data_IF_355774182697
#
_entry.id   IF_355774182697
#
_cell.length_a   1.000
_cell.length_b   1.000
_cell.length_c   1.000
_cell.angle_alpha   90.00
_cell.angle_beta   90.00
_cell.angle_gamma   90.00
#
_symmetry.space_group_name_H-M   'P 1'
#
loop_
_entity.id
_entity.type
_entity.pdbx_description
1 polymer ?
#
# COMPACT_ATOMS: atom_id res chain seq x y z
N UNK A 1 -0.98 -21.12 10.91
CA UNK A 1 0.95 -20.74 10.94
C UNK A 1 1.16 -19.62 11.71
N UNK A 2 1.21 -18.43 11.03
CA UNK A 2 1.31 -17.10 11.13
C UNK A 2 1.23 -16.37 12.48
N UNK A 3 -0.35 -16.57 12.41
CA UNK A 3 -1.13 -15.91 13.47
C UNK A 3 -0.79 -16.73 14.89
N UNK A 4 -0.94 -17.76 14.60
CA UNK A 4 -0.61 -18.80 15.90
C UNK A 4 0.67 -18.46 16.63
N UNK A 5 1.58 -18.65 15.69
CA UNK A 5 3.27 -18.32 16.26
C UNK A 5 2.94 -16.87 16.85
N UNK A 6 2.52 -15.70 16.27
CA UNK A 6 2.17 -14.26 17.02
C UNK A 6 1.26 -14.64 18.49
N UNK A 7 0.19 -15.61 18.16
CA UNK A 7 -0.43 -15.63 19.88
C UNK A 7 0.80 -16.42 20.76
N UNK A 8 1.57 -17.19 20.10
CA UNK A 8 2.43 -17.88 20.92
C UNK A 8 3.37 -16.73 21.66
N UNK A 9 3.55 -16.35 20.77
CA UNK A 9 4.71 -15.03 21.43
C UNK A 9 4.15 -14.16 22.31
N UNK A 10 2.78 -13.75 22.10
CA UNK A 10 2.23 -12.92 23.37
C UNK A 10 1.76 -13.50 24.30
N UNK A 11 1.42 -14.87 23.95
CA UNK A 11 1.14 -15.99 25.26
C UNK A 11 2.54 -16.19 26.21
N UNK A 12 3.76 -16.05 25.80
CA UNK A 12 5.33 -16.00 26.58
C UNK A 12 5.39 -14.62 26.94
N UNK A 13 5.40 -13.44 26.51
CA UNK A 13 5.05 -12.23 26.94
C UNK A 13 4.19 -12.16 27.95
N UNK A 14 3.06 -12.45 27.97
CA UNK A 14 1.36 -12.73 29.02
C UNK A 14 2.33 -13.55 30.33
N UNK A 15 2.70 -14.37 30.75
CA UNK A 15 3.20 -15.36 30.76
C UNK A 15 5.10 -15.09 31.49
N UNK A 16 5.53 -14.26 30.99
CA UNK A 16 7.06 -13.85 31.49
C UNK A 16 7.10 -12.38 32.12
N UNK A 17 6.12 -12.05 31.21
CA UNK A 17 6.10 -11.01 32.15
C UNK A 17 5.63 -10.23 33.57
N UNK A 18 5.19 -10.74 34.01
CA UNK A 18 4.36 -10.83 35.65
C UNK A 18 5.68 -12.12 36.46
N UNK A 19 5.72 -13.11 35.95
CA UNK A 19 6.73 -14.13 36.07
C UNK A 19 8.08 -13.26 36.37
N UNK A 20 8.97 -12.57 35.79
CA UNK A 20 10.04 -11.44 35.74
C UNK A 20 9.66 -10.64 37.14
N UNK A 21 8.90 -10.49 37.51
CA UNK A 21 8.78 -9.56 38.70
C UNK A 21 8.76 -10.39 39.90
N UNK A 22 8.47 -11.73 40.25
CA UNK A 22 8.56 -12.28 41.22
C UNK A 22 9.81 -12.83 41.38
N UNK A 23 10.86 -12.79 40.48
CA UNK A 23 12.18 -13.46 40.19
C UNK A 23 13.06 -12.90 41.08
N UNK A 24 14.33 -13.26 41.62
CA UNK A 24 15.56 -12.21 42.27
C UNK A 24 16.17 -11.62 41.36
N UNK A 25 16.38 -9.91 41.62
CA UNK A 25 17.21 -9.09 40.83
C UNK A 25 17.56 -9.60 39.59
N UNK A 26 18.66 -10.52 39.80
CA UNK A 26 19.62 -11.01 38.75
C UNK A 26 18.96 -11.84 37.65
N UNK A 27 17.74 -12.92 37.87
CA UNK A 27 16.87 -13.04 37.07
C UNK A 27 15.19 -12.38 36.05
N UNK A 28 15.17 -11.34 37.09
CA UNK A 28 13.81 -10.03 36.66
C UNK A 28 14.53 -9.99 35.67
N UNK A 29 15.36 -8.78 34.98
CA UNK A 29 15.99 -8.87 34.06
C UNK A 29 15.50 -9.10 32.64
N UNK A 30 16.70 -10.57 32.90
CA UNK A 30 17.04 -11.55 31.91
C UNK A 30 15.51 -11.87 31.10
N UNK A 31 14.72 -12.42 31.97
CA UNK A 31 13.13 -12.61 32.17
C UNK A 31 12.20 -11.49 31.69
N UNK A 32 12.33 -10.15 32.22
CA UNK A 32 11.76 -8.95 31.28
C UNK A 32 12.21 -8.88 30.24
N UNK A 33 13.74 -9.43 29.76
CA UNK A 33 14.24 -9.17 28.59
C UNK A 33 13.46 -10.06 27.11
N UNK A 34 13.35 -11.42 27.89
CA UNK A 34 12.92 -12.19 26.68
C UNK A 34 11.14 -12.01 26.69
N UNK A 35 10.42 -11.55 27.61
CA UNK A 35 8.82 -11.02 27.59
C UNK A 35 9.13 -9.86 26.67
N UNK A 36 9.77 -8.68 26.42
CA UNK A 36 10.00 -7.71 25.76
C UNK A 36 10.52 -8.35 24.17
N UNK A 37 11.44 -8.96 24.65
CA UNK A 37 11.84 -9.40 22.99
C UNK A 37 10.49 -10.57 21.58
N UNK A 38 9.66 -10.96 22.69
CA UNK A 38 8.46 -12.05 22.84
C UNK A 38 7.22 -10.55 22.57
N UNK A 39 7.02 -10.02 23.28
CA UNK A 39 6.26 -8.77 22.81
C UNK A 39 6.11 -8.67 21.20
N UNK A 40 7.58 -7.85 21.01
CA UNK A 40 8.43 -7.23 20.03
C UNK A 40 8.08 -8.33 18.52
N UNK A 41 8.59 -9.24 18.84
CA UNK A 41 7.93 -10.67 17.72
C UNK A 41 6.81 -11.01 17.65
N UNK A 42 5.67 -10.86 18.17
CA UNK A 42 4.68 -10.90 17.94
C UNK A 42 4.00 -9.87 17.28
N UNK A 43 4.33 -8.96 17.70
CA UNK A 43 3.93 -7.52 17.16
C UNK A 43 4.49 -7.35 15.30
N UNK A 44 5.64 -7.34 15.53
CA UNK A 44 6.20 -7.96 14.32
C UNK A 44 5.37 -8.67 13.52
N UNK A 45 5.55 -9.74 14.02
CA UNK A 45 4.50 -11.15 12.89
C UNK A 45 2.89 -10.57 12.58
N UNK A 46 2.10 -9.72 13.75
CA UNK A 46 0.84 -9.87 13.74
C UNK A 46 0.84 -8.34 13.27
N UNK A 47 1.67 -7.28 13.02
CA UNK A 47 1.23 -5.85 12.29
C UNK A 47 0.28 -6.23 10.76
N UNK A 48 -0.98 -5.77 10.58
CA UNK A 48 -1.55 -6.02 9.45
C UNK A 48 -0.58 -5.06 8.23
N UNK A 49 -1.33 -6.03 6.93
CA UNK A 49 -0.23 -5.24 6.12
C UNK A 49 -1.70 -4.16 5.80
N UNK A 50 -2.59 -4.70 5.42
CA UNK A 50 -3.76 -3.66 5.31
C UNK A 50 -4.64 -3.48 6.20
N UNK A 51 -5.47 -2.39 6.08
CA UNK A 51 -5.93 -1.64 7.45
C UNK A 51 -7.39 -2.43 7.40
N UNK A 52 -8.10 -3.19 5.97
CA UNK A 52 -9.05 -3.63 5.69
C UNK A 52 -8.60 -5.57 6.46
N UNK A 53 -7.22 -5.76 6.72
CA UNK A 53 -7.25 -7.13 7.61
C UNK A 53 -7.50 -6.49 9.14
N UNK A 54 -7.66 -5.36 9.44
CA UNK A 54 -8.04 -4.95 11.27
C UNK A 54 -9.13 -5.27 11.33
N UNK A 55 -9.65 -6.02 11.74
CA UNK A 55 -11.23 -6.27 12.72
C UNK A 55 -11.01 -5.68 13.34
N UNK A 56 -12.78 -5.00 14.36
CA UNK A 56 -12.35 -4.63 15.98
C UNK A 56 -12.10 -5.61 16.88
N UNK A 57 -12.40 -6.89 16.58
CA UNK A 57 -11.30 -7.56 17.67
C UNK A 57 -9.62 -7.44 17.98
N UNK A 58 -8.91 -7.33 16.69
CA UNK A 58 -7.47 -6.99 16.56
C UNK A 58 -7.27 -5.63 16.98
N UNK A 59 -7.78 -4.46 17.25
CA UNK A 59 -7.93 -3.25 17.26
C UNK A 59 -7.87 -3.23 18.79
N UNK A 60 -9.12 -3.77 19.52
CA UNK A 60 -9.22 -4.17 21.00
C UNK A 60 -8.36 -4.43 21.57
N UNK A 61 -7.91 -5.83 20.85
CA UNK A 61 -6.71 -6.70 21.13
C UNK A 61 -4.94 -6.18 21.80
N UNK A 62 -5.19 -5.24 20.38
CA UNK A 62 -4.00 -4.18 20.34
C UNK A 62 -3.91 -3.59 21.45
N UNK A 63 -5.00 -3.28 21.72
CA UNK A 63 -5.40 -1.70 22.96
C UNK A 63 -5.21 -2.90 24.08
N UNK A 64 -5.51 -3.52 24.51
CA UNK A 64 -5.97 -4.83 25.74
C UNK A 64 -4.02 -4.86 26.18
N UNK A 65 -3.86 -5.90 25.23
CA UNK A 65 -2.25 -5.83 24.69
C UNK A 65 -1.09 -4.74 25.44
N UNK A 66 -1.28 -3.19 24.68
CA UNK A 66 -0.65 -2.13 24.90
C UNK A 66 -0.42 -1.94 26.51
N UNK A 67 -2.09 -1.88 26.79
CA UNK A 67 -2.28 -1.48 28.66
C UNK A 67 -1.04 -2.32 28.93
N UNK A 68 -1.53 -3.64 29.02
CA UNK A 68 -1.22 -4.75 29.70
C UNK A 68 0.26 -4.32 29.60
N UNK A 69 0.75 -3.82 29.06
CA UNK A 69 2.44 -3.83 28.66
C UNK A 69 3.40 -2.77 29.12
N UNK A 70 2.38 -1.57 29.30
CA UNK A 70 2.22 -0.41 29.87
C UNK A 70 2.22 -0.81 31.85
N UNK A 71 1.21 -1.50 31.98
CA UNK A 71 1.13 -2.00 33.60
C UNK A 71 2.36 -2.99 34.35
N UNK A 72 2.56 -3.88 33.23
CA UNK A 72 3.72 -4.57 33.48
C UNK A 72 5.09 -3.87 33.78
N UNK A 73 5.30 -2.84 32.74
CA UNK A 73 6.25 -1.88 32.75
C UNK A 73 6.23 -1.19 34.00
N UNK A 74 5.26 -0.55 33.97
CA UNK A 74 5.05 0.53 35.35
C UNK A 74 5.62 -0.06 37.01
N UNK A 75 4.93 -1.80 36.82
CA UNK A 75 5.21 -2.52 38.11
C UNK A 75 6.89 -3.08 37.96
N UNK A 76 7.56 -2.93 36.66
CA UNK A 76 8.72 -3.46 36.76
C UNK A 76 9.39 -2.47 37.30
N UNK A 77 9.21 -1.33 36.65
CA UNK A 77 10.10 0.08 36.88
C UNK A 77 9.55 0.35 38.67
N UNK A 78 8.91 0.18 39.35
CA UNK A 78 8.28 0.92 40.36
C UNK A 78 8.88 -0.06 41.46
N UNK A 79 9.17 -1.92 41.04
CA UNK A 79 10.72 -2.47 42.05
C UNK A 79 11.65 -2.33 41.79
N UNK A 80 12.26 -1.80 40.92
CA UNK A 80 13.25 -1.32 40.62
C UNK A 80 13.71 0.03 41.27
N UNK A 81 13.13 0.79 41.47
CA UNK A 81 12.86 1.95 42.52
C UNK A 81 12.88 0.91 43.41
N UNK A 82 11.63 0.65 43.87
CA UNK A 82 11.82 0.25 45.31
C UNK A 82 13.28 -0.18 45.58
N UNK A 83 13.73 -1.63 45.08
CA UNK A 83 15.23 -2.01 45.17
C UNK A 83 16.19 -1.45 45.33
N UNK A 84 16.65 -0.23 44.47
CA UNK A 84 17.40 0.84 44.37
C UNK A 84 16.97 1.78 45.81
N UNK A 85 16.00 2.27 46.41
CA UNK A 85 15.70 2.83 47.53
C UNK A 85 15.63 1.54 48.36
N UNK A 86 15.83 0.72 48.67
CA UNK A 86 16.30 -0.28 50.02
C UNK A 86 17.71 -0.50 49.85
N UNK A 87 18.49 0.33 48.83
CA UNK A 87 20.06 -0.44 48.76
C UNK A 87 20.36 -1.62 48.08
N UNK A 88 19.52 -2.64 47.94
CA UNK A 88 19.70 -4.04 47.08
C UNK A 88 20.19 -4.06 46.06
N UNK A 89 20.21 -2.81 45.26
CA UNK A 89 20.67 -2.73 43.97
C UNK A 89 22.08 -2.76 43.32
N UNK A 90 22.82 -4.08 43.76
CA UNK A 90 24.32 -4.07 43.36
C UNK A 90 24.91 -4.52 42.26
N UNK A 91 25.95 -4.34 41.69
CA UNK A 91 26.26 -4.75 40.20
C UNK A 91 26.17 -6.32 40.53
N UNK A 92 26.86 -6.86 41.85
CA UNK A 92 26.55 -8.42 42.32
C UNK A 92 25.00 -9.20 42.21
N UNK A 93 24.18 -7.80 42.70
CA UNK A 93 22.89 -8.57 43.02
C UNK A 93 22.35 -8.66 41.33
N UNK A 94 22.77 -7.61 40.57
CA UNK A 94 22.35 -7.75 39.09
C UNK A 94 22.78 -8.71 38.35
N UNK A 95 23.86 -8.93 38.16
CA UNK A 95 24.84 -10.14 37.55
C UNK A 95 24.21 -11.26 38.22
N UNK A 96 23.71 -11.29 39.39
CA UNK A 96 23.89 -13.06 40.02
C UNK A 96 25.11 -13.74 39.98
N UNK A 97 24.27 -15.11 40.65
CA UNK A 97 25.70 -16.12 40.39
C UNK A 97 26.27 -16.34 39.34
N UNK A 98 27.03 -16.68 38.84
CA UNK A 98 27.73 -17.51 37.63
C UNK A 98 28.08 -18.86 37.53
N UNK A 99 26.84 -19.46 36.82
CA UNK A 99 26.20 -20.84 36.47
C UNK A 99 26.56 -21.08 35.41
N UNK A 100 26.71 -22.19 34.68
CA UNK A 100 26.48 -22.74 33.33
C UNK A 100 25.31 -22.58 32.79
N UNK A 101 24.11 -22.58 33.97
CA UNK A 101 22.37 -22.76 33.12
C UNK A 101 22.60 -20.88 33.12
N UNK A 102 22.66 -20.20 33.27
CA UNK A 102 22.86 -18.68 34.02
C UNK A 102 23.59 -18.07 32.39
N UNK A 103 24.94 -18.72 32.49
CA UNK A 103 25.76 -18.53 31.04
C UNK A 103 24.92 -18.97 29.40
N UNK A 104 24.12 -20.21 29.72
CA UNK A 104 23.10 -20.31 28.50
C UNK A 104 21.96 -19.37 28.43
N UNK A 105 20.99 -18.96 29.96
CA UNK A 105 20.52 -18.20 29.49
C UNK A 105 20.75 -16.77 28.77
N UNK A 106 22.08 -16.48 29.36
CA UNK A 106 22.47 -15.08 28.57
C UNK A 106 22.81 -15.22 27.51
N UNK A 107 23.34 -16.68 26.65
CA UNK A 107 23.62 -16.53 25.48
C UNK A 107 22.14 -17.13 24.85
N UNK A 108 21.03 -17.48 25.06
CA UNK A 108 19.71 -17.56 24.63
C UNK A 108 18.91 -16.35 24.16
N UNK A 109 19.38 -15.28 25.14
CA UNK A 109 18.42 -13.78 25.80
C UNK A 109 19.83 -13.04 24.58
N UNK A 110 20.53 -13.22 24.46
CA UNK A 110 21.83 -12.49 23.41
C UNK A 110 21.29 -13.06 21.47
N UNK A 111 21.23 -14.45 21.37
CA UNK A 111 21.04 -14.52 20.21
C UNK A 111 19.40 -14.59 19.93
N UNK A 112 18.43 -14.68 20.96
CA UNK A 112 17.37 -13.76 20.41
C UNK A 112 17.04 -12.47 20.35
N UNK A 113 17.80 -11.65 20.83
CA UNK A 113 17.76 -10.25 20.70
C UNK A 113 18.61 -9.36 19.50
N UNK A 114 19.48 -10.75 19.16
CA UNK A 114 19.97 -10.82 17.65
C UNK A 114 19.03 -10.66 16.56
N UNK A 115 18.25 -12.15 16.79
CA UNK A 115 17.50 -12.47 15.56
C UNK A 115 16.37 -11.43 15.45
N UNK A 116 15.51 -10.91 17.05
CA UNK A 116 14.81 -9.79 16.68
C UNK A 116 15.30 -8.58 16.12
N UNK A 117 16.40 -7.71 16.70
CA UNK A 117 17.28 -7.00 15.92
C UNK A 117 16.95 -7.19 14.45
N UNK A 118 17.70 -8.33 13.63
CA UNK A 118 17.87 -8.56 12.31
C UNK A 118 16.48 -8.82 11.56
N UNK A 119 15.37 -8.53 12.20
CA UNK A 119 14.22 -8.83 11.61
C UNK A 119 13.79 -7.01 11.41
N UNK A 120 13.58 -6.84 12.58
CA UNK A 120 13.19 -5.30 12.25
C UNK A 120 14.48 -4.26 11.55
N UNK A 121 15.82 -5.10 11.35
CA UNK A 121 16.86 -4.79 10.55
C UNK A 121 16.24 -4.98 9.39
N UNK A 122 15.61 -6.09 8.74
CA UNK A 122 15.36 -6.50 7.68
C UNK A 122 13.92 -5.66 7.26
N UNK A 123 13.08 -5.37 7.94
CA UNK A 123 11.77 -4.81 7.95
C UNK A 123 12.52 -3.16 7.83
N UNK A 124 13.17 -2.85 8.00
CA UNK A 124 13.59 -1.06 7.79
C UNK A 124 14.59 -1.38 6.52
N UNK A 125 15.15 -2.16 6.22
CA UNK A 125 16.04 -2.25 4.82
C UNK A 125 14.99 -2.46 3.70
N UNK A 126 13.72 -3.01 3.69
CA UNK A 126 12.49 -3.42 3.03
C UNK A 126 12.39 -2.48 2.01
N UNK A 127 11.95 -1.36 3.66
CA UNK A 127 11.20 0.00 3.14
C UNK A 127 12.12 1.27 2.38
N UNK A 128 13.32 1.05 2.83
CA UNK A 128 14.78 1.95 2.39
C UNK A 128 14.60 1.76 1.19
N UNK A 129 15.20 0.15 0.30
CA UNK A 129 15.28 -0.63 -0.62
C UNK A 129 13.85 -0.85 -1.55
N UNK A 130 13.00 -0.16 -1.12
CA UNK A 130 11.71 -0.58 -2.06
C UNK A 130 12.09 -0.16 -3.10
N UNK A 131 11.22 -0.17 -4.19
CA UNK A 131 11.02 0.51 -5.18
C UNK A 131 12.08 -0.08 -6.50
N UNK A 132 12.88 -0.66 -6.42
CA UNK A 132 14.50 -0.64 -7.26
C UNK A 132 13.75 -2.27 -8.00
N UNK A 133 14.92 -1.97 -9.05
CA UNK A 133 14.15 -2.72 -10.05
C UNK A 133 15.31 -3.90 -10.24
N UNK A 134 16.01 -3.91 -9.16
CA UNK A 134 17.24 -5.39 -9.10
C UNK A 134 16.77 -6.41 -8.38
N UNK A 135 14.94 -6.53 -8.04
CA UNK A 135 14.88 -7.30 -6.79
C UNK A 135 15.22 -8.76 -6.63
N UNK A 136 14.90 -9.59 -7.30
CA UNK A 136 16.00 -10.97 -6.88
C UNK A 136 17.63 -10.93 -6.65
N UNK A 137 17.93 -9.95 -7.29
CA UNK A 137 19.71 -10.00 -7.49
C UNK A 137 20.21 -9.02 -5.93
N UNK A 138 18.77 -7.98 -5.52
CA UNK A 138 19.40 -7.71 -4.32
C UNK A 138 18.97 -8.26 -3.40
N UNK A 139 17.83 -9.22 -3.42
CA UNK A 139 17.39 -9.71 -2.35
C UNK A 139 18.86 -10.94 -2.13
N UNK A 140 19.20 -11.66 -3.57
CA UNK A 140 20.47 -12.61 -3.59
C UNK A 140 21.82 -11.85 -2.70
N UNK A 141 22.10 -10.49 -2.81
CA UNK A 141 23.06 -9.65 -2.51
C UNK A 141 23.06 -9.70 -1.04
N UNK A 142 22.06 -9.17 -0.68
CA UNK A 142 21.74 -9.17 1.19
C UNK A 142 22.10 -9.85 1.57
N UNK A 143 21.17 -11.59 0.70
CA UNK A 143 21.72 -12.78 1.71
C UNK A 143 22.94 -13.39 1.90
N UNK A 144 24.35 -13.12 0.82
CA UNK A 144 25.38 -13.23 0.50
C UNK A 144 26.15 -12.34 1.41
N UNK A 145 25.88 -11.03 1.69
CA UNK A 145 26.60 -10.18 2.21
C UNK A 145 26.08 -10.92 4.31
N UNK A 146 24.80 -11.30 4.22
CA UNK A 146 24.38 -11.29 5.55
C UNK A 146 25.26 -12.88 5.82
N UNK A 147 25.23 -13.67 5.27
CA UNK A 147 25.86 -15.38 5.39
C UNK A 147 27.45 -14.67 5.67
N UNK A 148 28.04 -14.09 4.58
CA UNK A 148 29.32 -13.12 4.86
C UNK A 148 29.63 -12.74 6.03
N UNK A 149 29.25 -11.84 6.27
CA UNK A 149 29.28 -10.93 7.94
C UNK A 149 28.68 -12.10 8.87
N UNK A 150 27.97 -12.81 9.05
CA UNK A 150 27.99 -13.86 9.81
C UNK A 150 28.91 -14.83 10.63
N UNK A 151 29.71 -15.31 9.33
CA UNK A 151 30.93 -16.05 9.57
C UNK A 151 31.95 -15.23 9.94
N UNK A 152 32.03 -14.09 9.39
CA UNK A 152 33.54 -13.02 9.89
C UNK A 152 33.30 -12.75 11.37
N UNK A 153 32.33 -12.16 11.26
CA UNK A 153 31.55 -11.82 13.08
C UNK A 153 32.09 -13.32 14.24
N UNK A 154 31.25 -14.64 13.60
CA UNK A 154 31.61 -15.50 14.08
C UNK A 154 32.86 -15.67 14.55
N UNK A 155 34.28 -15.38 13.38
CA UNK A 155 35.65 -15.43 13.60
C UNK A 155 36.49 -14.36 14.47
N UNK A 156 36.20 -13.03 14.04
CA UNK A 156 36.24 -12.52 14.56
C UNK A 156 36.41 -11.62 16.05
N UNK A 157 34.85 -11.57 16.33
CA UNK A 157 34.57 -11.26 17.99
C UNK A 157 34.27 -12.98 19.18
N UNK A 158 34.48 -11.90 19.92
CA UNK A 158 34.66 -13.20 21.04
C UNK A 158 33.75 -12.11 22.21
N UNK A 159 33.32 -13.55 22.97
CA UNK A 159 32.20 -13.37 24.33
C UNK A 159 30.55 -13.07 23.45
N UNK A 160 29.57 -12.02 24.45
CA UNK A 160 28.30 -12.47 24.16
C UNK A 160 27.49 -11.34 22.91
N UNK A 161 28.61 -10.28 22.61
CA UNK A 161 28.73 -9.41 21.48
C UNK A 161 28.13 -10.36 19.94
N UNK A 162 29.42 -11.48 19.85
CA UNK A 162 29.52 -12.48 18.79
C UNK A 162 28.08 -13.27 18.63
N UNK A 163 27.08 -13.43 19.38
CA UNK A 163 26.37 -14.39 19.56
C UNK A 163 25.21 -13.51 19.27
N UNK A 164 25.03 -12.39 19.67
CA UNK A 164 24.04 -11.43 18.61
C UNK A 164 24.05 -10.99 17.79
N UNK A 165 25.58 -10.68 17.51
CA UNK A 165 25.41 -9.75 16.12
C UNK A 165 25.74 -11.26 14.42
N UNK A 166 26.06 -12.44 14.86
CA UNK A 166 26.01 -13.20 14.43
C UNK A 166 25.00 -13.41 13.93
N UNK A 167 23.95 -14.12 15.24
CA UNK A 167 22.06 -14.03 14.90
C UNK A 167 21.50 -12.83 14.17
N UNK A 168 21.56 -12.09 14.62
CA UNK A 168 21.43 -10.57 13.50
C UNK A 168 21.77 -10.99 12.00
N UNK A 169 23.06 -11.41 11.48
CA UNK A 169 23.34 -10.69 10.18
C UNK A 169 22.96 -12.15 9.43
N UNK A 170 22.87 -13.60 9.99
CA UNK A 170 22.27 -14.72 9.57
C UNK A 170 20.12 -14.65 9.61
N UNK A 171 19.56 -13.57 10.68
CA UNK A 171 18.96 -13.53 10.46
C UNK A 171 18.55 -12.62 9.07
N UNK A 172 18.80 -11.39 9.28
CA UNK A 172 19.12 -10.82 7.43
C UNK A 172 19.12 -11.35 6.17
N UNK A 173 20.04 -12.42 6.35
CA UNK A 173 20.52 -13.00 5.63
C UNK A 173 19.36 -14.39 4.94
N UNK A 174 18.65 -15.13 6.05
CA UNK A 174 17.77 -15.99 5.89
C UNK A 174 16.83 -15.55 5.50
N UNK A 175 15.91 -13.81 5.84
CA UNK A 175 14.97 -13.34 5.60
C UNK A 175 15.20 -13.25 3.96
N UNK A 176 16.65 -12.30 3.34
CA UNK A 176 17.08 -11.93 1.91
C UNK A 176 16.71 -13.44 1.18
N UNK A 177 16.89 -14.13 1.44
CA UNK A 177 17.28 -15.92 0.78
C UNK A 177 15.72 -16.03 0.36
N UNK A 178 14.94 -15.73 1.70
CA UNK A 178 13.81 -16.67 1.33
C UNK A 178 12.77 -15.45 0.77
N UNK A 179 13.09 -14.03 0.93
CA UNK A 179 12.93 -13.37 -0.17
C UNK A 179 12.50 -13.51 -1.93
N UNK A 180 14.23 -13.75 -2.01
CA UNK A 180 14.72 -14.21 -3.26
C UNK A 180 13.75 -15.46 -3.89
N UNK A 181 13.44 -15.93 -3.31
CA UNK A 181 12.06 -16.70 -3.83
C UNK A 181 10.99 -16.35 -4.02
N UNK A 182 10.19 -15.19 -3.98
CA UNK A 182 8.89 -14.16 -4.14
C UNK A 182 8.82 -13.83 -6.00
N UNK A 183 10.04 -13.29 -6.38
CA UNK A 183 9.89 -13.37 -8.00
C UNK A 183 9.28 -14.92 -8.31
N UNK A 184 9.49 -15.71 -8.40
CA UNK A 184 8.79 -16.96 -8.92
C UNK A 184 7.92 -17.89 -8.29
N UNK A 185 7.49 -17.71 -6.84
CA UNK A 185 6.32 -18.11 -6.21
C UNK A 185 4.91 -16.51 -6.54
N UNK A 186 5.17 -15.45 -6.25
CA UNK A 186 4.13 -14.29 -6.54
C UNK A 186 3.39 -14.61 -8.18
N UNK A 187 3.97 -14.84 -9.15
CA UNK A 187 2.97 -15.30 -10.44
C UNK A 187 2.80 -16.60 -10.53
N UNK A 188 3.26 -17.62 -9.65
CA UNK A 188 2.11 -18.80 -9.68
C UNK A 188 1.08 -18.88 -9.02
N UNK A 189 1.49 -18.02 -8.15
CA UNK A 189 0.06 -18.12 -7.04
C UNK A 189 -1.15 -17.04 -7.96
N UNK A 190 -0.38 -16.19 -8.37
CA UNK A 190 -1.38 -15.48 -9.18
C UNK A 190 -2.29 -16.11 -10.73
N UNK A 191 -1.33 -17.15 -10.94
CA UNK A 191 -2.46 -17.59 -12.36
C UNK A 191 -2.50 -18.94 -11.48
N UNK A 192 -2.50 -19.64 -10.76
CA UNK A 192 -3.25 -20.66 -9.73
C UNK A 192 -4.15 -19.77 -9.15
N UNK A 193 -4.39 -19.04 -8.91
CA UNK A 193 -5.95 -18.02 -7.94
C UNK A 193 -7.08 -17.46 -9.54
N UNK A 194 -5.84 -17.05 -10.75
CA UNK A 194 -6.98 -16.88 -11.92
C UNK A 194 -7.57 -17.71 -12.69
N UNK A 195 -6.96 -19.27 -12.53
CA UNK A 195 -7.36 -20.60 -13.19
C UNK A 195 -7.43 -20.35 -14.67
N UNK A 196 -6.71 -19.77 -15.40
CA UNK A 196 -6.82 -19.44 -16.98
C UNK A 196 -7.47 -18.47 -17.67
N UNK A 197 -8.26 -17.57 -16.36
CA UNK A 197 -8.85 -16.01 -16.70
C UNK A 197 -7.65 -15.15 -16.95
N UNK A 198 -7.65 -14.10 -17.94
CA UNK A 198 -6.76 -13.43 -17.28
C UNK A 198 -6.80 -12.47 -16.47
N UNK A 199 -5.28 -12.32 -15.96
CA UNK A 199 -4.96 -11.16 -14.79
C UNK A 199 -3.77 -10.33 -14.91
N UNK A 200 -3.40 -9.62 -13.97
CA UNK A 200 -2.21 -8.82 -13.79
C UNK A 200 -1.46 -8.41 -12.73
N UNK A 201 -0.31 -8.05 -12.46
CA UNK A 201 0.13 -7.34 -11.23
C UNK A 201 0.24 -5.82 -11.11
N UNK A 202 -0.43 -5.17 -10.41
CA UNK A 202 -0.04 -3.87 -10.41
C UNK A 202 0.57 -3.37 -9.08
N UNK A 203 1.42 -2.96 -8.39
CA UNK A 203 1.73 -1.96 -7.57
C UNK A 203 1.28 -0.76 -7.52
N UNK A 204 1.68 -0.15 -6.45
CA UNK A 204 0.78 1.31 -6.11
C UNK A 204 0.71 2.41 -7.20
N UNK A 205 0.10 3.37 -7.00
CA UNK A 205 -0.06 3.72 -8.32
C UNK A 205 0.73 5.08 -8.61
N UNK A 206 2.10 5.14 -8.03
CA UNK A 206 3.00 6.11 -8.53
C UNK A 206 4.43 5.27 -8.58
N UNK A 207 4.40 4.32 -8.41
CA UNK A 207 5.57 3.53 -8.79
C UNK A 207 6.09 2.83 -10.05
N UNK A 208 4.99 2.98 -11.32
CA UNK A 208 5.04 2.51 -12.29
C UNK A 208 4.14 1.20 -12.31
N UNK A 209 4.39 0.73 -13.76
CA UNK A 209 4.09 -0.77 -14.19
C UNK A 209 5.28 -1.62 -13.72
N UNK A 210 4.34 -2.90 -13.23
CA UNK A 210 5.54 -3.78 -13.12
C UNK A 210 6.43 -4.19 -14.64
N UNK A 211 7.55 -3.89 -14.69
CA UNK A 211 8.20 -4.22 -16.73
C UNK A 211 8.94 -5.37 -16.19
N UNK A 212 9.56 -6.09 -14.96
CA UNK A 212 10.11 -7.55 -14.94
C UNK A 212 9.94 -7.75 -13.49
N UNK A 213 9.71 -9.02 -13.54
CA UNK A 213 9.50 -10.25 -12.23
C UNK A 213 10.69 -10.24 -11.06
N UNK A 214 11.16 -9.83 -11.84
CA UNK A 214 12.98 -9.28 -10.97
C UNK A 214 12.15 -8.24 -9.67
N UNK A 215 11.58 -7.51 -9.94
CA UNK A 215 10.90 -6.28 -9.15
C UNK A 215 10.24 -6.99 -7.61
N UNK A 216 9.43 -7.85 -8.27
CA UNK A 216 8.77 -8.83 -6.92
C UNK A 216 9.36 -9.52 -5.77
N UNK A 217 11.05 -9.05 -5.64
CA UNK A 217 11.88 -9.29 -4.89
C UNK A 217 11.44 -8.51 -3.24
N UNK A 218 11.48 -9.56 -2.20
CA UNK A 218 11.53 -8.86 -0.71
C UNK A 218 11.79 -7.71 -0.36
N UNK A 219 12.74 -7.10 -1.51
CA UNK A 219 13.27 -5.67 -0.48
C UNK A 219 12.92 -4.45 -1.70
N UNK A 220 12.78 -4.85 -3.12
CA UNK A 220 12.69 -4.12 -4.01
C UNK A 220 10.61 -3.68 -3.96
N UNK A 221 10.12 -4.65 -3.70
CA UNK A 221 8.53 -4.73 -4.08
C UNK A 221 8.42 -3.14 -2.84
N UNK A 222 7.34 -2.13 -3.75
CA UNK A 222 7.22 -1.39 -3.02
C UNK A 222 6.24 -1.18 -1.51
N UNK A 223 6.57 -0.36 -0.76
CA UNK A 223 6.31 -0.55 0.49
C UNK A 223 5.54 0.50 1.18
N UNK A 224 4.33 0.52 1.03
CA UNK A 224 3.77 2.13 1.65
C UNK A 224 2.84 1.76 2.65
N UNK A 225 2.76 2.30 3.80
CA UNK A 225 1.73 2.32 4.93
C UNK A 225 0.23 2.35 4.54
N UNK A 226 -0.06 1.46 4.94
CA UNK A 226 -1.94 1.46 4.65
C UNK A 226 -2.28 1.01 3.41
N UNK A 227 -1.26 0.79 2.23
CA UNK A 227 -1.59 0.37 0.95
C UNK A 227 -1.13 -0.68 1.00
N UNK A 228 -1.75 -1.79 -0.22
CA UNK A 228 -0.99 -3.21 -0.20
C UNK A 228 0.13 -3.00 -1.14
N UNK A 229 0.79 -4.01 -1.10
CA UNK A 229 2.83 -3.90 -1.74
C UNK A 229 2.16 -4.13 -3.15
N UNK A 230 1.36 -5.12 -3.33
CA UNK A 230 1.09 -5.65 -4.76
C UNK A 230 -0.26 -6.01 -4.64
N UNK A 231 -0.62 -5.50 -5.78
CA UNK A 231 -2.34 -6.10 -6.16
C UNK A 231 -2.53 -7.44 -7.32
N UNK A 232 -3.34 -8.26 -7.24
CA UNK A 232 -3.95 -8.87 -8.51
C UNK A 232 -4.84 -8.92 -8.98
N UNK A 233 -5.13 -8.47 -9.99
CA UNK A 233 -6.31 -8.09 -10.33
C UNK A 233 -6.43 -8.99 -11.34
N UNK A 234 -8.00 -9.91 -11.18
CA UNK A 234 -8.03 -10.88 -12.50
C UNK A 234 -9.12 -10.51 -12.46
N UNK A 235 -9.75 -10.78 -14.13
CA UNK A 235 -10.66 -10.43 -15.23
C UNK A 235 -11.62 -11.24 -15.19
N UNK A 236 -13.06 -11.27 -15.23
CA UNK A 236 -14.09 -12.23 -15.14
C UNK A 236 -14.73 -11.87 -16.20
N UNK A 237 -15.10 -11.65 -17.26
CA UNK A 237 -15.71 -10.41 -18.14
C UNK A 237 -15.74 -9.19 -18.14
N UNK A 238 -17.00 -8.89 -17.85
CA UNK A 238 -16.86 -7.27 -17.46
C UNK A 238 -16.76 -7.10 -15.74
N UNK A 239 -16.22 -8.53 -14.81
CA UNK A 239 -16.21 -8.24 -13.35
C UNK A 239 -14.42 -8.24 -13.32
N UNK A 240 -14.25 -7.33 -12.17
CA UNK A 240 -12.64 -7.98 -11.86
C UNK A 240 -12.47 -7.72 -10.54
N UNK A 241 -12.26 -9.02 -10.52
CA UNK A 241 -11.50 -9.21 -8.62
C UNK A 241 -10.20 -8.80 -8.09
N UNK A 242 -10.73 -8.51 -7.05
CA UNK A 242 -8.89 -8.01 -6.84
C UNK A 242 -8.37 -8.26 -5.87
N UNK A 243 -7.22 -9.04 -5.38
CA UNK A 243 -6.90 -9.54 -4.28
C UNK A 243 -5.48 -8.76 -3.91
N UNK A 244 -5.25 -8.63 -2.69
CA UNK A 244 -3.66 -8.43 -2.08
C UNK A 244 -2.99 -9.19 -2.17
N UNK A 245 -1.13 -8.91 -1.84
CA UNK A 245 -0.29 -9.85 -1.64
C UNK A 245 0.25 -9.68 -0.44
N UNK A 246 -0.23 -10.49 0.62
CA UNK A 246 0.41 -10.48 1.90
C UNK A 246 1.90 -11.00 1.88
N UNK A 247 2.84 -10.30 2.33
CA UNK A 247 4.36 -10.68 2.48
C UNK A 247 4.32 -11.57 3.40
N UNK A 248 3.11 -11.80 4.49
CA UNK A 248 3.39 -12.52 5.80
C UNK A 248 2.97 -14.22 5.53
N UNK A 249 1.94 -13.66 4.59
CA UNK A 249 0.81 -15.40 4.62
C UNK A 249 1.57 -15.57 3.13
N UNK A 250 2.26 -15.35 2.78
CA UNK A 250 3.29 -15.02 1.14
C UNK A 250 2.23 -16.03 0.32
N UNK A 251 0.78 -15.05 0.10
CA UNK A 251 -0.39 -15.62 -0.12
C UNK A 251 -1.05 -14.53 -0.72
N UNK A 252 -1.98 -14.51 -1.97
CA UNK A 252 -3.05 -13.37 -2.47
C UNK A 252 -3.96 -13.18 -1.35
N UNK A 253 -4.58 -12.35 -0.95
CA UNK A 253 -5.90 -12.35 0.03
C UNK A 253 -7.01 -11.39 -0.62
N UNK A 254 -8.67 -11.77 -0.32
CA UNK A 254 -9.12 -11.15 -0.57
C UNK A 254 -9.13 -9.32 -0.40
N UNK A 255 -9.66 -8.31 -0.40
CA UNK A 255 -9.79 -6.84 0.17
C UNK A 255 -10.10 -6.04 -0.53
N UNK A 256 -10.82 -4.76 0.09
CA UNK A 256 -11.11 -3.74 -0.63
C UNK A 256 -9.83 -2.68 -0.81
N UNK A 257 -9.55 -2.76 -2.54
CA UNK A 257 -7.75 -2.03 -3.06
C UNK A 257 -8.88 -1.21 -3.69
N UNK A 258 -9.04 0.25 -3.42
CA UNK A 258 -9.53 1.25 -4.18
C UNK A 258 -8.62 2.12 -5.23
N UNK A 259 -7.04 2.42 -4.07
CA UNK A 259 -6.17 3.48 -4.29
C UNK A 259 -5.18 2.43 -5.31
N UNK A 260 -5.22 1.33 -5.28
CA UNK A 260 -3.81 0.46 -6.53
C UNK A 260 -4.04 1.07 -7.78
N UNK A 261 -2.79 1.29 -8.75
CA UNK A 261 -2.85 0.93 -9.92
C UNK A 261 -3.49 0.48 -10.49
N UNK A 262 -3.60 -0.17 -11.83
CA UNK A 262 -4.04 -0.90 -12.68
C UNK A 262 -3.42 -1.42 -13.83
N UNK A 263 -3.19 -2.69 -14.52
CA UNK A 263 -2.14 -3.26 -15.83
C UNK A 263 -3.16 -3.55 -16.60
N UNK A 264 -2.54 -3.97 -17.54
CA UNK A 264 -3.26 -4.84 -18.81
C UNK A 264 -3.14 -6.59 -18.37
N UNK A 265 -4.38 -7.37 -18.24
CA UNK A 265 -4.35 -8.42 -18.13
C UNK A 265 -4.19 -9.15 -18.96
N UNK A 266 -3.64 -10.39 -18.85
CA UNK A 266 -2.77 -11.56 -19.83
C UNK A 266 -3.39 -12.55 -18.93
N UNK A 267 -3.43 -14.12 -19.91
CA UNK A 267 -3.94 -15.35 -19.40
C UNK A 267 -2.88 -15.50 -19.00
N UNK A 268 -1.47 -15.54 -20.01
CA UNK A 268 -0.42 -15.71 -19.17
C UNK A 268 0.68 -14.66 -19.16
N UNK A 269 0.31 -13.52 -17.87
CA UNK A 269 0.92 -12.80 -17.26
C UNK A 269 2.52 -12.10 -17.02
N UNK A 270 3.07 -13.71 -16.66
CA UNK A 270 4.54 -13.56 -16.68
C UNK A 270 5.28 -13.86 -17.85
N UNK A 271 4.77 -15.14 -18.76
CA UNK A 271 5.22 -15.12 -20.18
C UNK A 271 5.34 -13.34 -21.07
N UNK A 272 3.77 -12.94 -20.87
CA UNK A 272 3.72 -11.36 -21.52
C UNK A 272 4.81 -10.45 -21.06
N UNK A 273 5.14 -10.62 -19.50
CA UNK A 273 6.03 -9.67 -18.92
C UNK A 273 7.49 -9.68 -19.67
N UNK A 274 8.21 -10.77 -19.64
CA UNK A 274 8.88 -11.65 -19.96
C UNK A 274 9.43 -10.99 -21.59
N UNK A 275 8.45 -11.30 -22.67
CA UNK A 275 8.47 -10.68 -23.70
C UNK A 275 8.26 -9.41 -24.10
N UNK A 276 7.81 -8.51 -23.01
CA UNK A 276 7.66 -6.99 -23.35
C UNK A 276 6.50 -6.95 -23.81
N UNK A 277 5.29 -8.04 -24.11
CA UNK A 277 4.33 -7.90 -24.73
C UNK A 277 3.05 -6.90 -23.48
N UNK A 278 3.36 -6.32 -22.38
CA UNK A 278 3.03 -5.65 -21.46
C UNK A 278 2.81 -4.59 -21.95
N UNK A 279 2.48 -3.82 -22.60
CA UNK A 279 2.57 -2.03 -22.93
C UNK A 279 2.76 -1.41 -21.52
N UNK A 280 3.21 -0.58 -21.01
CA UNK A 280 2.97 -0.03 -19.68
C UNK A 280 1.70 1.31 -19.80
N UNK A 281 1.31 1.57 -20.97
CA UNK A 281 0.67 2.44 -21.17
C UNK A 281 -0.85 1.63 -21.70
N UNK A 282 -0.90 0.31 -21.35
CA UNK A 282 -2.03 -0.10 -21.52
C UNK A 282 -2.59 -0.80 -20.18
N UNK A 283 -3.54 -0.44 -19.91
CA UNK A 283 -4.43 -0.18 -18.87
C UNK A 283 -5.50 -0.82 -18.89
N UNK A 284 -6.48 -1.64 -17.91
CA UNK A 284 -8.24 -1.82 -17.24
C UNK A 284 -8.63 -1.62 -16.47
N UNK A 285 -9.77 -0.19 -17.12
CA UNK A 285 -10.50 0.38 -16.66
C UNK A 285 -11.89 0.32 -16.85
N UNK A 286 -12.36 -0.53 -15.46
CA UNK A 286 -13.75 -1.25 -15.50
C UNK A 286 -13.97 -2.55 -16.45
N UNK A 287 -14.97 -2.55 -17.62
CA UNK A 287 -14.84 -3.70 -17.98
C UNK A 287 -13.84 -3.59 -19.66
N UNK A 288 -13.40 -2.25 -19.73
CA UNK A 288 -12.40 -2.49 -21.01
C UNK A 288 -10.88 -2.06 -20.57
N UNK A 289 -9.88 -2.25 -22.17
CA UNK A 289 -8.56 -1.91 -21.81
C UNK A 289 -8.33 -0.71 -23.11
N UNK A 290 -7.68 0.38 -21.89
CA UNK A 290 -7.61 1.15 -22.84
C UNK A 290 -5.71 1.02 -23.28
N UNK A 291 -5.46 1.88 -24.20
CA UNK A 291 -4.23 2.27 -24.73
C UNK A 291 -3.59 3.53 -24.47
N UNK A 292 -3.09 4.49 -23.58
CA UNK A 292 -2.81 5.72 -23.88
C UNK A 292 -1.62 6.50 -24.78
N UNK A 293 -1.51 7.32 -25.01
CA UNK A 293 -0.60 7.89 -26.21
C UNK A 293 0.65 8.26 -25.17
N UNK A 294 2.08 8.17 -25.99
CA UNK A 294 3.23 8.64 -25.09
C UNK A 294 3.28 9.96 -24.92
N UNK A 295 2.72 10.92 -25.43
CA UNK A 295 2.48 12.46 -25.23
C UNK A 295 1.44 12.40 -24.01
N UNK A 296 0.97 11.52 -23.65
CA UNK A 296 0.43 11.92 -22.22
C UNK A 296 0.99 11.24 -21.01
N UNK A 297 0.49 11.95 -19.51
CA UNK A 297 0.42 11.75 -18.44
C UNK A 297 -0.67 10.96 -17.57
N UNK A 298 -0.96 10.01 -17.38
CA UNK A 298 -1.87 9.11 -16.61
C UNK A 298 -1.59 8.68 -15.23
N UNK A 299 -2.85 8.31 -14.82
CA UNK A 299 -2.92 8.16 -13.23
C UNK A 299 -4.11 7.10 -13.57
N UNK A 300 -3.88 5.52 -13.59
CA UNK A 300 -5.01 4.87 -13.93
C UNK A 300 -5.17 3.44 -12.35
N UNK A 301 -6.51 3.73 -12.48
CA UNK A 301 -7.08 2.73 -11.39
C UNK A 301 -7.89 1.83 -11.95
N UNK A 302 -8.14 0.75 -11.25
CA UNK A 302 -9.27 -0.14 -11.74
C UNK A 302 -10.84 0.23 -11.89
N UNK A 303 -11.52 1.48 -11.37
CA UNK A 303 -12.40 2.14 -11.49
C UNK A 303 -12.27 3.74 -12.32
N UNK A 304 -10.87 4.18 -12.35
CA UNK A 304 -10.35 5.33 -12.94
C UNK A 304 -9.74 5.69 -13.87
N UNK A 305 -9.31 6.29 -15.15
CA UNK A 305 -8.88 6.71 -15.97
C UNK A 305 -8.67 8.29 -15.78
N UNK A 306 -7.22 9.15 -15.50
CA UNK A 306 -7.37 10.39 -15.46
C UNK A 306 -6.11 10.85 -16.63
N UNK A 307 -6.45 11.96 -17.40
CA UNK A 307 -5.34 11.92 -17.96
C UNK A 307 -4.76 13.12 -17.82
N UNK A 308 -3.43 13.30 -17.51
CA UNK A 308 -2.85 14.69 -16.68
C UNK A 308 -2.81 16.06 -17.80
N UNK A 309 -2.72 15.39 -19.36
CA UNK A 309 -2.01 16.12 -20.10
C UNK A 309 -3.52 16.85 -20.84
N UNK A 310 -3.18 17.97 -21.31
CA UNK A 310 -3.75 19.02 -21.95
C UNK A 310 -4.56 18.21 -23.00
N UNK A 311 -5.53 18.35 -23.78
CA UNK A 311 -6.16 17.59 -24.49
C UNK A 311 -6.03 18.82 -25.65
N UNK A 312 -5.82 18.83 -26.86
CA UNK A 312 -5.75 19.51 -28.27
C UNK A 312 -7.17 20.12 -28.63
N UNK A 313 -7.57 21.55 -29.17
CA UNK A 313 -8.90 21.36 -29.76
C UNK A 313 -9.08 20.73 -30.72
N UNK A 314 -10.50 20.28 -31.12
CA UNK A 314 -11.15 19.85 -31.76
C UNK A 314 -10.89 20.57 -33.14
N UNK A 315 -11.18 20.72 -34.37
CA UNK A 315 -11.07 21.26 -35.50
C UNK A 315 -12.24 22.34 -34.67
N UNK A 316 -11.67 23.46 -34.59
CA UNK A 316 -13.11 24.56 -34.26
C UNK A 316 -13.48 25.02 -32.78
N UNK A 317 -12.59 23.75 -32.19
CA UNK A 317 -12.85 23.52 -30.65
C UNK A 317 -11.74 24.38 -29.95
N UNK A 318 -12.11 24.18 -28.89
CA UNK A 318 -11.29 24.73 -27.84
C UNK A 318 -10.27 24.16 -27.13
N UNK A 319 -8.97 24.31 -26.29
CA UNK A 319 -8.34 23.31 -25.78
C UNK A 319 -8.94 22.85 -24.59
N UNK A 320 -8.41 21.63 -23.89
CA UNK A 320 -9.34 20.87 -22.82
C UNK A 320 -7.99 21.00 -21.40
N UNK A 321 -8.17 22.02 -20.54
CA UNK A 321 -7.31 22.19 -19.46
C UNK A 321 -6.68 20.64 -18.76
N UNK A 322 -5.92 20.18 -18.67
CA UNK A 322 -5.08 19.19 -17.99
C UNK A 322 -6.33 18.33 -16.75
N UNK A 323 -6.24 17.23 -16.68
CA UNK A 323 -7.32 16.40 -15.80
C UNK A 323 -8.77 15.95 -16.20
N UNK A 324 -8.08 15.52 -17.12
CA UNK A 324 -9.41 14.75 -17.72
C UNK A 324 -9.68 13.58 -17.33
N UNK A 325 -10.99 13.01 -16.59
CA UNK A 325 -11.29 11.31 -15.72
C UNK A 325 -12.58 10.57 -16.33
N UNK A 326 -12.18 9.75 -17.33
CA UNK A 326 -12.83 8.71 -17.08
C UNK A 326 -12.99 7.87 -15.57
N UNK A 327 -13.99 7.66 -15.33
CA UNK A 327 -14.57 6.73 -13.90
C UNK A 327 -15.59 5.99 -14.33
N UNK A 328 -15.82 4.72 -13.45
CA UNK A 328 -16.89 3.74 -13.40
C UNK A 328 -17.52 3.85 -11.68
N UNK A 329 -18.66 4.40 -11.91
CA UNK A 329 -18.71 4.93 -10.23
C UNK A 329 -20.71 4.17 -10.40
N UNK A 330 -20.56 3.33 -9.19
CA UNK A 330 -22.11 2.87 -9.49
C UNK A 330 -22.71 3.68 -7.86
N UNK A 331 -22.18 4.61 -8.09
CA UNK A 331 -23.24 5.65 -6.83
C UNK A 331 -23.56 6.92 -7.85
N UNK A 332 -24.97 6.74 -7.41
CA UNK A 332 -26.24 7.94 -8.26
C UNK A 332 -25.79 8.92 -7.59
N UNK A 333 -25.62 9.96 -8.45
CA UNK A 333 -25.31 11.02 -7.86
C UNK A 333 -26.55 11.75 -6.45
N UNK A 334 -25.79 12.67 -5.44
CA UNK A 334 -26.62 13.24 -4.80
C UNK A 334 -27.29 14.47 -5.83
N UNK A 335 -28.76 14.46 -5.50
CA UNK A 335 -29.53 15.38 -6.09
C UNK A 335 -29.02 16.84 -5.78
N UNK A 336 -28.81 17.81 -6.57
CA UNK A 336 -28.83 18.79 -6.37
C UNK A 336 -29.95 19.71 -6.37
N UNK A 337 -30.74 20.30 -5.21
CA UNK A 337 -31.57 21.25 -5.07
C UNK A 337 -31.94 22.33 -6.05
N UNK A 338 -30.75 22.82 -6.24
CA UNK A 338 -31.11 24.28 -7.42
C UNK A 338 -30.78 23.98 -8.40
N UNK A 339 -30.59 22.84 -9.76
CA UNK A 339 -29.62 22.46 -10.22
C UNK A 339 -31.01 23.32 -11.46
N UNK A 340 -30.24 24.04 -12.38
CA UNK A 340 -31.11 24.15 -13.81
C UNK A 340 -31.19 23.51 -14.61
N UNK A 341 -31.93 23.21 -15.64
CA UNK A 341 -32.24 22.40 -16.62
C UNK A 341 -31.35 22.66 -17.83
N UNK A 342 -30.30 21.83 -18.37
CA UNK A 342 -29.68 21.77 -19.25
C UNK A 342 -30.09 22.94 -20.30
N UNK A 343 -31.44 22.92 -20.85
CA UNK A 343 -32.03 23.76 -21.91
C UNK A 343 -32.01 25.05 -21.35
N UNK A 344 -31.90 25.44 -20.10
CA UNK A 344 -31.81 26.92 -19.24
C UNK A 344 -30.20 27.02 -19.28
N UNK A 345 -29.26 26.56 -19.86
CA UNK A 345 -27.93 26.84 -20.11
C UNK A 345 -27.79 28.67 -19.91
N UNK A 346 -27.59 29.03 -19.47
CA UNK A 346 -27.18 30.77 -19.92
C UNK A 346 -26.03 31.12 -21.04
N UNK A 347 -26.50 32.01 -21.94
CA UNK A 347 -25.29 32.32 -23.14
C UNK A 347 -24.01 32.55 -21.81
N UNK A 348 -23.10 33.15 -22.64
CA UNK A 348 -21.68 33.29 -21.72
C UNK A 348 -21.93 34.43 -21.41
N UNK A 349 -22.56 35.57 -22.42
CA UNK A 349 -22.72 36.89 -21.53
C UNK A 349 -23.73 37.37 -20.43
N UNK A 350 -24.86 36.34 -20.47
CA UNK A 350 -25.48 36.28 -19.26
C UNK A 350 -24.81 35.86 -17.78
N UNK A 351 -23.76 35.48 -17.85
CA UNK A 351 -23.41 35.13 -16.95
C UNK A 351 -22.26 35.74 -16.10
N UNK A 352 -22.91 36.09 -14.32
CA UNK A 352 -22.82 37.19 -13.94
C UNK A 352 -21.16 36.12 -13.04
N UNK A 353 -19.52 36.59 -13.88
CA UNK A 353 -18.85 35.86 -13.74
C UNK A 353 -18.28 36.25 -12.24
N UNK A 354 -18.44 37.49 -11.89
CA UNK A 354 -17.80 38.15 -10.90
C UNK A 354 -18.63 37.52 -9.18
N UNK A 355 -19.92 37.63 -9.80
CA UNK A 355 -21.00 36.66 -8.80
C UNK A 355 -20.53 35.57 -8.39
N UNK A 356 -20.32 34.47 -9.58
CA UNK A 356 -19.36 33.14 -9.28
C UNK A 356 -18.43 33.09 -9.10
N UNK A 357 -17.59 34.26 -9.05
CA UNK A 357 -16.07 33.93 -8.44
C UNK A 357 -15.97 34.66 -6.66
N UNK A 358 -16.85 35.12 -6.42
CA UNK A 358 -17.37 35.95 -5.14
C UNK A 358 -18.18 34.83 -4.33
N UNK A 359 -18.53 33.81 -4.59
CA UNK A 359 -19.17 32.61 -3.89
C UNK A 359 -20.89 32.72 -4.33
N UNK A 360 -21.12 34.27 -4.58
CA UNK A 360 -22.81 34.96 -4.51
C UNK A 360 -23.50 33.98 -5.02
N UNK A 361 -23.19 33.54 -6.24
CA UNK A 361 -24.22 32.76 -7.63
C UNK A 361 -23.32 31.33 -7.52
N UNK A 362 -23.91 30.30 -7.90
CA UNK A 362 -23.57 29.16 -8.38
C UNK A 362 -24.21 28.87 -9.72
N UNK A 363 -23.49 28.26 -10.36
CA UNK A 363 -24.53 27.67 -11.66
C UNK A 363 -24.33 25.87 -11.75
N UNK A 364 -25.12 25.23 -11.13
CA UNK A 364 -25.38 23.92 -11.82
C UNK A 364 -26.23 24.08 -12.58
N UNK A 365 -26.06 22.68 -13.70
CA UNK A 365 -26.84 22.45 -14.90
C UNK A 365 -26.95 21.34 -14.80
N UNK A 366 -28.01 20.34 -14.73
CA UNK A 366 -28.17 19.27 -15.36
C UNK A 366 -29.26 18.73 -16.12
N UNK A 367 -29.23 17.51 -16.70
CA UNK A 367 -30.28 17.46 -18.16
C UNK A 367 -29.39 16.20 -18.94
N UNK A 368 -30.39 15.63 -19.12
CA UNK A 368 -30.07 14.71 -20.97
C UNK A 368 -29.52 15.55 -21.91
N UNK A 369 -28.77 15.48 -22.69
CA UNK A 369 -28.58 15.67 -24.26
C UNK A 369 -29.43 15.44 -25.27
N UNK A 370 -28.58 15.82 -26.39
CA UNK A 370 -29.92 15.12 -27.82
C UNK A 370 -29.47 13.87 -28.13
N UNK A 371 -28.44 13.12 -27.32
CA UNK A 371 -28.23 11.65 -27.55
C UNK A 371 -28.30 10.78 -26.40
N UNK A 372 -29.25 11.40 -25.16
CA UNK A 372 -29.64 11.32 -24.30
C UNK A 372 -28.35 10.28 -23.37
N UNK A 373 -27.23 11.27 -23.07
CA UNK A 373 -26.21 11.50 -21.99
C UNK A 373 -26.69 12.20 -20.67
N UNK A 374 -26.08 11.37 -19.93
CA UNK A 374 -26.89 12.59 -18.18
C UNK A 374 -25.56 13.63 -18.33
N UNK A 375 -25.87 14.98 -18.55
CA UNK A 375 -24.88 16.00 -18.03
C UNK A 375 -25.05 17.04 -17.56
N UNK A 376 -24.07 17.10 -16.36
CA UNK A 376 -23.38 18.10 -15.22
C UNK A 376 -22.99 18.85 -15.49
N UNK A 377 -22.82 20.24 -15.21
CA UNK A 377 -22.16 21.63 -15.42
C UNK A 377 -22.10 22.15 -13.58
N UNK A 378 -21.36 22.30 -13.20
CA UNK A 378 -21.14 22.74 -12.18
C UNK A 378 -19.76 23.90 -12.11
N UNK A 379 -20.19 25.44 -12.08
CA UNK A 379 -18.87 25.94 -12.19
C UNK A 379 -19.31 26.75 -10.65
N UNK A 380 -18.35 25.73 -10.38
CA UNK A 380 -18.11 25.85 -9.03
C UNK A 380 -16.57 27.06 -8.27
N UNK A 381 -17.10 27.84 -7.45
CA UNK A 381 -16.14 28.62 -6.63
C UNK A 381 -14.79 28.38 -6.77
N UNK A 382 -13.50 29.35 -6.99
CA UNK A 382 -12.47 29.41 -6.81
C UNK A 382 -11.67 30.84 -7.03
N UNK A 383 -10.54 31.12 -6.32
CA UNK A 383 -10.31 32.26 -6.64
C UNK A 383 -9.03 32.45 -7.75
N UNK A 384 -8.61 31.46 -8.37
CA UNK A 384 -8.03 31.32 -9.75
C UNK A 384 -7.88 31.98 -11.04
N UNK A 385 -7.52 32.30 -11.56
CA UNK A 385 -7.54 33.14 -12.84
C UNK A 385 -8.24 32.67 -13.73
N UNK A 386 -8.13 31.23 -14.44
CA UNK A 386 -8.76 30.35 -15.18
C UNK A 386 -10.21 30.08 -15.25
N UNK A 387 -10.98 30.29 -14.66
CA UNK A 387 -12.81 30.47 -14.05
C UNK A 387 -13.03 29.05 -15.18
N UNK A 388 -12.48 27.96 -13.91
CA UNK A 388 -13.34 26.89 -14.92
C UNK A 388 -14.82 26.54 -14.47
N UNK A 389 -15.30 25.67 -14.99
CA UNK A 389 -16.78 25.52 -15.10
C UNK A 389 -16.25 23.29 -15.20
N UNK A 390 -16.37 22.97 -13.95
CA UNK A 390 -16.79 21.39 -14.33
C UNK A 390 -17.62 21.08 -14.97
N UNK A 391 -17.27 20.08 -16.11
CA UNK A 391 -17.84 19.20 -16.80
C UNK A 391 -17.66 17.73 -17.00
N UNK A 392 -19.49 17.27 -16.57
CA UNK A 392 -19.48 15.58 -16.32
C UNK A 392 -20.58 14.94 -17.57
N UNK A 393 -20.35 14.02 -18.33
CA UNK A 393 -20.79 13.30 -19.18
C UNK A 393 -21.04 11.85 -18.55
N UNK A 394 -22.37 11.27 -18.24
CA UNK A 394 -22.61 10.36 -18.07
C UNK A 394 -23.39 9.20 -19.07
N UNK A 395 -22.89 7.99 -19.11
CA UNK A 395 -23.25 7.28 -20.44
C UNK A 395 -23.42 5.98 -19.59
N UNK A 396 -24.52 5.16 -19.31
CA UNK A 396 -24.38 3.85 -18.81
C UNK A 396 -23.75 3.82 -17.92
N UNK A 397 -22.64 3.22 -16.83
CA UNK A 397 -21.88 3.39 -16.14
C UNK A 397 -20.73 3.64 -15.91
N UNK A 398 -20.41 4.47 -17.54
CA UNK A 398 -19.00 5.55 -17.70
C UNK A 398 -19.25 6.75 -17.41
N UNK A 399 -18.28 7.58 -16.53
CA UNK A 399 -18.47 8.68 -16.12
C UNK A 399 -17.38 9.52 -16.77
N UNK A 400 -17.35 10.91 -17.49
CA UNK A 400 -16.29 11.53 -18.28
C UNK A 400 -16.45 12.78 -17.59
N UNK A 401 -15.53 13.29 -16.64
CA UNK A 401 -15.48 14.66 -15.95
C UNK A 401 -13.94 15.27 -16.28
N UNK A 402 -14.24 16.35 -16.51
CA UNK A 402 -13.13 17.66 -17.39
C UNK A 402 -13.47 18.84 -17.42
N UNK A 403 -12.70 20.11 -17.42
CA UNK A 403 -13.05 21.21 -17.13
C UNK A 403 -12.76 22.38 -18.25
N UNK A 404 -13.60 23.45 -17.98
CA UNK A 404 -13.71 24.01 -19.49
C UNK A 404 -13.47 25.35 -19.24
N UNK A 405 -13.17 26.45 -19.78
CA UNK A 405 -13.25 27.96 -19.20
C UNK A 405 -14.63 28.51 -19.15
N UNK A 406 -15.20 29.07 -18.35
CA UNK A 406 -16.69 29.69 -18.57
C UNK A 406 -17.24 30.30 -19.59
N UNK A 407 -16.24 31.20 -20.31
CA UNK A 407 -16.51 31.82 -21.96
C UNK A 407 -16.95 31.07 -23.01
N UNK A 408 -16.28 30.00 -22.62
CA UNK A 408 -16.56 28.60 -23.56
C UNK A 408 -17.71 27.73 -23.49
N UNK A 409 -18.51 28.13 -21.83
CA UNK A 409 -19.52 27.15 -21.52
C UNK A 409 -20.47 26.96 -22.73
N UNK A 410 -20.56 27.21 -23.72
CA UNK A 410 -21.52 26.71 -24.94
C UNK A 410 -21.39 26.00 -26.04
N UNK A 411 -19.77 25.84 -25.88
CA UNK A 411 -19.01 24.65 -26.78
C UNK A 411 -19.38 23.52 -25.66
N UNK A 412 -19.68 23.11 -24.45
CA UNK A 412 -19.46 22.38 -24.01
C UNK A 412 -19.87 20.46 -24.72
N UNK A 413 -20.60 20.60 -25.46
CA UNK A 413 -21.64 19.77 -26.12
C UNK A 413 -20.27 18.91 -27.38
N UNK A 414 -19.56 20.01 -28.14
CA UNK A 414 -18.64 19.59 -29.15
C UNK A 414 -17.22 18.99 -27.86
N UNK A 415 -17.29 19.66 -26.99
CA UNK A 415 -16.01 19.50 -26.09
C UNK A 415 -15.99 18.43 -25.64
N UNK A 416 -17.59 17.74 -25.07
CA UNK A 416 -17.95 16.51 -24.33
C UNK A 416 -17.91 15.17 -25.34
N UNK A 417 -18.23 15.52 -26.89
CA UNK A 417 -17.97 14.88 -27.65
C UNK A 417 -16.56 14.52 -28.22
N UNK A 418 -15.67 15.39 -27.98
CA UNK A 418 -14.39 15.47 -28.51
C UNK A 418 -13.78 14.77 -27.46
N UNK A 419 -13.91 14.59 -25.87
CA UNK A 419 -13.32 14.06 -25.25
C UNK A 419 -13.74 12.02 -25.10
N UNK A 420 -15.46 12.36 -25.33
CA UNK A 420 -15.88 10.58 -25.22
C UNK A 420 -15.24 10.42 -26.36
N UNK A 421 -14.87 10.72 -27.87
CA UNK A 421 -13.98 10.17 -28.84
C UNK A 421 -12.72 10.02 -28.83
N UNK A 422 -12.03 10.79 -28.12
CA UNK A 422 -10.64 10.71 -27.51
C UNK A 422 -10.60 9.15 -26.85
N UNK A 423 -11.55 9.02 -25.86
CA UNK A 423 -11.63 7.89 -24.73
C UNK A 423 -11.93 6.61 -25.64
N UNK A 424 -13.07 6.55 -26.38
CA UNK A 424 -13.12 5.73 -27.85
C UNK A 424 -11.90 5.07 -28.85
N UNK A 425 -11.54 6.33 -28.72
CA UNK A 425 -10.01 5.77 -29.98
C UNK A 425 -9.52 5.47 -29.06
N UNK A 426 -9.18 5.43 -27.76
CA UNK A 426 -7.94 4.52 -27.03
C UNK A 426 -8.27 3.38 -26.35
N UNK A 427 -9.75 2.84 -26.36
CA UNK A 427 -10.54 1.51 -26.02
C UNK A 427 -9.73 0.57 -27.32
N UNK A 428 -9.04 -0.20 -26.56
CA UNK A 428 -9.04 -1.85 -27.57
C UNK A 428 -10.26 -2.04 -27.60
N UNK A 429 -10.20 -2.43 -29.02
CA UNK A 429 -11.27 -3.15 -29.26
C UNK A 429 -11.36 -5.13 -28.98
N UNK A 430 -10.63 -5.70 -28.38
CA UNK A 430 -10.40 -6.88 -28.06
C UNK A 430 -11.29 -7.23 -26.93
#
# INVERSE_FOLDING_TARGET
>A
MLNQLAGYAYLVFLVLAPFSLLLPVGLMWRVAALAALALICGTIIRQPIHWTDMNAGASIGKFVLTLYAAVALLIFVGRLVWSAWKCRLTVTALRGPDTPARRALDQAVTALAGLVAGLVLSVTLARHLAGTTSGRTLDLSVAAIGLGLALALAALLRGPLRTAAVALSLTVGAVAGYGSTQSGRIPVKAAALAEGRPFCLASGQSDGTLNNLSQLGFFSLPKRPGTPHLALLIRDGERLEKFHWSVRLQSFRPGLIDDTGTCDPRTDFAAALRTGDILPRRVAVGASVFTVPDTDTMLATPRRLTLTSPVPPAPGGIAIPPGITLSFDDRPYPRLPDALPLSELPGSSAIDIDALASGKARLHVVGPDDRGRDIRIDCLMGAWADRLCEVQVTEGRARITFRMPVMHLQDWSRAADHVTALFDAMKDPR
#
